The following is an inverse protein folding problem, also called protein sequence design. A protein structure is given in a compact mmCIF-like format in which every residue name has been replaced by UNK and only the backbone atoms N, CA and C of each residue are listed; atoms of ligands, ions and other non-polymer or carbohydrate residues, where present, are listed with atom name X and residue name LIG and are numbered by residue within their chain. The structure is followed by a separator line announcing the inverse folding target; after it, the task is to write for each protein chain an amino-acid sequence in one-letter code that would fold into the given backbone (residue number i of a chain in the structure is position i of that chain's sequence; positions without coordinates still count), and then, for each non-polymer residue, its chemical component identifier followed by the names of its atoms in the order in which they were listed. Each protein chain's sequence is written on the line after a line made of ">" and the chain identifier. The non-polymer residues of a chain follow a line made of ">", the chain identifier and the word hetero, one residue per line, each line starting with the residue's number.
data_IF_697474085974
#
_entry.id   IF_697474085974
#
_cell.length_a   1.000
_cell.length_b   1.000
_cell.length_c   1.000
_cell.angle_alpha   90.00
_cell.angle_beta   90.00
_cell.angle_gamma   90.00
#
_symmetry.space_group_name_H-M   'P 1'
#
loop_
_entity.id
_entity.type
_entity.pdbx_description
1 polymer ?
#
# COMPACT_ATOMS: atom_id res chain seq x y z
N UNK A 1 -8.13 -6.36 11.45
CA UNK A 1 -6.75 -6.15 10.83
C UNK A 1 -6.00 -5.19 11.34
N UNK A 2 -4.98 -5.17 11.43
CA UNK A 2 -4.04 -4.00 12.22
C UNK A 2 -3.13 -3.48 10.68
N UNK A 3 -3.95 -1.41 10.84
CA UNK A 3 -3.33 -1.26 9.25
C UNK A 3 -1.75 -0.12 9.86
N UNK A 4 -0.85 -0.57 9.20
CA UNK A 4 0.53 0.05 9.49
C UNK A 4 0.31 1.42 9.46
N UNK A 5 1.81 1.80 9.67
CA UNK A 5 2.07 3.31 9.74
C UNK A 5 2.02 3.47 8.21
N UNK A 6 1.14 5.29 7.97
CA UNK A 6 1.80 5.63 6.29
C UNK A 6 2.01 7.12 7.29
N UNK A 7 2.53 7.68 6.13
CA UNK A 7 2.76 9.13 6.10
C UNK A 7 1.70 10.07 5.36
N UNK A 8 1.31 11.37 4.93
CA UNK A 8 0.73 11.71 3.91
C UNK A 8 1.45 13.34 4.08
N UNK A 9 1.22 13.15 2.61
CA UNK A 9 1.57 14.85 2.15
C UNK A 9 0.92 15.37 0.95
N UNK A 10 0.32 16.77 0.93
CA UNK A 10 -0.09 17.15 0.36
C UNK A 10 0.40 17.37 -1.40
N UNK A 11 -0.39 17.45 -2.68
CA UNK A 11 0.17 17.48 -3.91
C UNK A 11 1.35 18.32 -3.97
N UNK A 12 2.39 18.59 -4.54
CA UNK A 12 3.55 19.68 -4.89
C UNK A 12 4.46 19.71 -3.79
N UNK A 13 4.26 18.73 -2.74
CA UNK A 13 5.95 18.14 -1.99
C UNK A 13 6.42 18.28 -2.57
N UNK A 14 7.84 18.80 -2.29
CA UNK A 14 8.98 18.14 -3.10
C UNK A 14 9.16 16.70 -2.38
N UNK A 15 9.89 16.22 -3.49
CA UNK A 15 10.15 14.66 -3.12
C UNK A 15 11.23 14.62 -1.49
N UNK A 16 11.45 15.75 -1.57
CA UNK A 16 12.89 15.64 -0.58
C UNK A 16 11.96 15.81 0.66
N UNK A 17 11.08 16.47 0.59
CA UNK A 17 10.43 16.79 1.78
C UNK A 17 9.70 15.41 2.02
N UNK A 18 8.73 14.84 0.95
CA UNK A 18 8.11 13.92 1.43
C UNK A 18 9.09 12.70 1.85
N UNK A 19 10.31 12.40 1.27
CA UNK A 19 11.28 11.48 2.06
C UNK A 19 11.16 11.89 3.68
N UNK A 20 11.71 12.72 4.10
CA UNK A 20 12.23 13.19 4.78
C UNK A 20 10.82 12.77 6.21
N UNK A 21 10.02 13.19 5.29
CA UNK A 21 8.33 12.26 6.32
C UNK A 21 8.14 11.00 6.53
N UNK A 22 8.93 10.05 5.32
CA UNK A 22 8.59 8.91 5.57
C UNK A 22 9.74 8.49 6.82
N UNK A 23 10.62 8.98 6.66
CA UNK A 23 11.77 8.43 7.62
C UNK A 23 11.23 9.27 9.09
N UNK A 24 10.71 10.59 9.21
CA UNK A 24 10.68 10.80 10.11
C UNK A 24 9.24 9.79 11.19
N UNK A 25 8.47 9.54 10.12
CA UNK A 25 7.88 8.75 10.74
C UNK A 25 7.69 7.20 10.78
N UNK A 26 9.20 6.85 10.07
CA UNK A 26 9.60 5.20 10.30
C UNK A 26 8.64 4.65 9.40
N UNK A 27 8.32 4.87 7.87
CA UNK A 27 7.42 4.12 6.91
C UNK A 27 7.89 3.97 6.01
N UNK A 28 7.66 2.96 4.74
CA UNK A 28 8.11 3.08 3.70
C UNK A 28 7.22 3.38 2.89
N UNK A 29 6.19 4.41 3.33
CA UNK A 29 5.05 4.84 2.18
C UNK A 29 4.76 6.03 2.54
N UNK A 30 4.39 6.54 1.37
CA UNK A 30 4.11 7.75 1.85
C UNK A 30 2.50 7.98 0.91
N UNK A 31 1.59 8.75 1.41
CA UNK A 31 0.39 9.15 0.87
C UNK A 31 0.33 10.69 0.19
N UNK A 32 0.02 10.77 -0.85
CA UNK A 32 -0.43 11.81 -2.02
C UNK A 32 -1.56 12.00 -1.55
N UNK A 33 -2.35 13.63 -1.00
CA UNK A 33 -3.43 14.09 -1.15
C UNK A 33 -3.37 15.33 -1.72
N UNK A 34 -5.09 15.23 -2.37
CA UNK A 34 -4.98 16.99 -2.86
C UNK A 34 -6.66 16.79 -2.21
N UNK A 35 -6.69 18.19 -2.10
CA UNK A 35 -7.94 18.40 -1.26
C UNK A 35 -8.42 17.65 -0.31
N UNK A 36 -7.88 16.63 0.62
CA UNK A 36 -7.96 15.94 1.37
C UNK A 36 -8.47 13.87 0.75
N UNK A 37 -8.27 14.04 -0.79
CA UNK A 37 -8.62 13.42 -1.39
C UNK A 37 -6.82 11.93 -1.61
N UNK A 38 -7.19 11.22 -1.67
CA UNK A 38 -5.78 10.51 -2.39
C UNK A 38 -5.95 10.40 -3.77
N UNK A 39 -4.92 10.90 -3.68
CA UNK A 39 -4.08 11.38 -5.78
C UNK A 39 -2.66 10.06 -5.97
N UNK A 40 -2.12 10.09 -4.94
CA UNK A 40 -0.87 8.98 -5.36
C UNK A 40 -0.65 8.30 -4.13
N UNK A 41 0.26 7.64 -4.30
CA UNK A 41 1.16 6.87 -3.54
C UNK A 41 2.51 7.03 -3.90
N UNK A 42 3.37 6.63 -2.76
CA UNK A 42 5.29 7.10 -3.04
C UNK A 42 5.48 5.87 -2.12
N UNK A 43 6.22 5.03 -2.69
CA UNK A 43 6.66 3.85 -1.93
C UNK A 43 8.00 3.14 -2.00
N UNK A 44 8.77 2.98 -1.32
CA UNK A 44 10.45 2.55 -1.53
C UNK A 44 10.58 1.96 -2.76
N UNK A 45 9.79 1.49 -3.92
CA UNK A 45 9.95 1.08 -5.13
C UNK A 45 10.63 2.37 -5.87
N UNK A 46 9.35 3.21 -5.56
CA UNK A 46 9.19 4.46 -6.23
C UNK A 46 10.80 5.11 -6.46
N UNK A 47 11.20 5.26 -5.14
CA UNK A 47 12.72 5.64 -4.41
C UNK A 47 13.74 4.65 -5.19
N UNK A 48 13.34 4.26 -5.17
CA UNK A 48 14.85 3.11 -5.98
C UNK A 48 14.71 3.22 -7.40
N UNK A 49 13.59 3.19 -7.67
CA UNK A 49 13.54 3.35 -9.06
C UNK A 49 13.75 4.98 -10.15
N UNK A 50 12.85 6.04 -9.47
CA UNK A 50 13.00 7.31 -9.31
C UNK A 50 14.01 8.17 -8.79
N UNK A 51 14.47 8.20 -7.60
CA UNK A 51 15.33 8.77 -7.23
C UNK A 51 17.00 8.43 -7.13
N UNK A 52 17.17 7.50 -6.74
CA UNK A 52 18.25 6.53 -6.35
C UNK A 52 18.99 6.60 -7.54
N UNK A 53 18.41 6.27 -8.89
CA UNK A 53 19.07 6.46 -9.95
C UNK A 53 18.87 8.42 -10.97
N UNK A 54 18.44 8.78 -10.28
CA UNK A 54 17.85 10.25 -10.42
C UNK A 54 18.30 10.99 -8.97
N UNK A 55 19.03 11.45 -9.04
CA UNK A 55 18.95 12.35 -7.87
C UNK A 55 18.50 13.44 -7.73
N UNK A 56 18.77 13.91 -8.98
CA UNK A 56 17.96 15.68 -9.39
C UNK A 56 16.40 15.23 -9.21
N UNK A 57 15.94 14.17 -9.07
CA UNK A 57 14.41 14.15 -8.94
C UNK A 57 13.96 14.44 -7.15
N UNK A 58 14.77 14.40 -6.39
CA UNK A 58 14.86 15.20 -5.04
C UNK A 58 14.27 16.47 -4.54
N UNK A 59 14.39 17.07 -6.25
CA UNK A 59 14.11 18.70 -6.01
C UNK A 59 12.55 19.21 -6.67
N UNK A 60 12.19 17.90 -7.26
CA UNK A 60 10.75 17.87 -8.12
C UNK A 60 9.71 17.57 -7.33
N UNK A 61 8.27 18.12 -7.55
CA UNK A 61 7.25 17.63 -6.89
C UNK A 61 7.07 16.40 -6.79
N UNK A 62 6.44 15.50 -5.88
CA UNK A 62 5.78 14.37 -5.68
C UNK A 62 5.37 13.48 -7.06
N UNK A 63 4.48 14.50 -7.23
CA UNK A 63 3.26 13.97 -8.15
C UNK A 63 4.00 13.54 -9.38
N UNK A 64 4.67 13.94 -9.40
CA UNK A 64 5.97 13.88 -11.14
C UNK A 64 6.24 12.37 -10.72
N UNK A 65 6.80 11.20 -9.48
CA UNK A 65 7.21 10.38 -9.26
C UNK A 65 6.10 9.45 -8.38
N UNK A 66 5.26 9.79 -8.07
CA UNK A 66 4.11 9.22 -7.67
C UNK A 66 3.39 7.88 -8.53
N UNK A 67 2.94 7.03 -7.91
CA UNK A 67 1.96 6.03 -8.46
C UNK A 67 0.93 6.76 -8.34
N UNK A 68 0.05 7.54 -9.51
CA UNK A 68 -0.73 8.12 -9.63
C UNK A 68 -2.07 6.97 -9.68
N UNK A 69 -3.19 7.43 -9.00
CA UNK A 69 -4.28 6.93 -8.67
C UNK A 69 -4.60 5.47 -8.26
N UNK A 70 -4.19 5.21 -6.88
CA UNK A 70 -3.53 3.73 -6.17
C UNK A 70 -4.94 3.19 -5.94
N UNK A 71 -5.02 2.12 -6.06
CA UNK A 71 -6.25 0.81 -5.69
C UNK A 71 -6.17 1.07 -4.31
N UNK A 72 -7.13 1.47 -3.58
CA UNK A 72 -7.75 1.46 -2.54
C UNK A 72 -8.52 0.53 -1.99
N UNK A 73 -8.93 0.04 -0.60
CA UNK A 73 -9.90 -0.81 -0.08
C UNK A 73 -10.59 -0.20 1.06
N UNK A 74 -11.65 -0.96 1.17
CA UNK A 74 -12.09 -0.61 2.60
C UNK A 74 -11.91 -1.28 3.39
N UNK A 75 -12.09 -1.08 4.67
CA UNK A 75 -11.46 -1.74 5.85
C UNK A 75 -12.38 -3.48 6.11
N UNK A 76 -13.77 -3.37 5.50
CA UNK A 76 -14.40 -5.08 5.36
C UNK A 76 -13.55 -5.69 3.96
N UNK A 77 -12.39 -5.64 3.76
CA UNK A 77 -11.83 -6.63 3.17
C UNK A 77 -11.13 -7.35 3.51
N UNK A 78 -11.36 -8.89 3.05
CA UNK A 78 -11.12 -10.06 3.76
C UNK A 78 -9.38 -9.80 3.39
N UNK A 79 -8.53 -10.71 4.56
CA UNK A 79 -7.31 -10.79 4.57
C UNK A 79 -6.53 -11.58 3.32
N UNK A 80 -7.52 -12.66 2.88
CA UNK A 80 -7.48 -13.54 1.53
C UNK A 80 -7.55 -12.53 0.38
N UNK A 81 -8.59 -11.93 0.36
CA UNK A 81 -8.70 -10.76 -0.60
C UNK A 81 -7.52 -10.00 -1.16
N UNK A 82 -7.40 -9.05 0.09
CA UNK A 82 -5.95 -8.24 0.53
C UNK A 82 -5.17 -9.03 -0.39
N UNK A 83 -4.66 -10.08 0.05
CA UNK A 83 -3.13 -10.70 -0.06
C UNK A 83 -3.23 -11.48 -1.69
N UNK A 84 -4.51 -11.77 -1.79
CA UNK A 84 -5.00 -11.68 -3.52
C UNK A 84 -4.61 -10.72 -4.67
N UNK A 85 -5.28 -9.60 -3.64
CA UNK A 85 -4.93 -8.53 -4.98
C UNK A 85 -3.64 -7.66 -4.71
N UNK A 86 -2.67 -8.21 -3.47
CA UNK A 86 -1.47 -7.44 -3.57
C UNK A 86 -0.77 -8.41 -4.55
N UNK A 87 -0.79 -9.86 -4.42
CA UNK A 87 0.03 -10.42 -5.43
C UNK A 87 -0.64 -10.46 -6.98
N UNK A 88 -1.91 -10.08 -7.09
CA UNK A 88 -2.37 -10.32 -8.50
C UNK A 88 -1.49 -8.49 -9.16
N UNK A 89 -1.48 -7.73 -8.15
CA UNK A 89 -0.80 -6.37 -9.06
C UNK A 89 0.11 -5.99 -8.64
N UNK A 90 1.07 -7.42 -8.18
CA UNK A 90 2.56 -6.95 -7.36
C UNK A 90 2.55 -5.63 -6.35
N UNK A 91 1.87 -5.31 -5.64
CA UNK A 91 1.75 -4.30 -4.49
C UNK A 91 2.03 -5.24 -3.67
N UNK A 92 2.54 -4.10 -2.52
CA UNK A 92 2.99 -4.82 -1.05
C UNK A 92 2.46 -3.49 0.27
N UNK A 93 1.55 -2.36 -0.77
CA UNK A 93 0.82 -1.89 0.17
C UNK A 93 -0.74 -1.43 -0.65
N UNK A 94 -1.61 -1.41 0.00
CA UNK A 94 -2.75 -0.79 0.05
C UNK A 94 -3.67 0.06 1.04
N UNK A 95 -3.33 1.42 0.44
CA UNK A 95 -4.64 2.24 1.12
C UNK A 95 -5.73 1.85 1.75
N UNK A 96 -5.82 2.40 2.96
CA UNK A 96 -7.47 1.89 3.08
C UNK A 96 -8.18 2.94 3.15
N UNK A 97 -9.19 2.88 2.51
CA UNK A 97 -10.22 4.25 2.90
C UNK A 97 -11.74 4.00 3.62
N UNK A 98 -12.26 4.99 4.15
CA UNK A 98 -13.67 4.75 4.25
C UNK A 98 -14.64 5.01 3.04
N UNK A 99 -15.83 5.13 3.15
CA UNK A 99 -17.12 5.23 2.56
C UNK A 99 -17.11 6.41 1.66
N UNK A 100 -16.76 7.47 2.71
CA UNK A 100 -16.49 8.82 1.72
C UNK A 100 -14.96 8.74 0.81
N UNK A 101 -14.01 7.86 1.41
CA UNK A 101 -12.90 7.81 0.36
C UNK A 101 -11.69 8.98 1.34
N UNK A 102 -11.98 8.63 2.63
CA UNK A 102 -10.90 9.14 3.59
C UNK A 102 -10.26 8.33 3.91
N UNK A 103 -8.59 8.60 3.94
CA UNK A 103 -7.77 7.34 4.34
C UNK A 103 -7.92 7.37 5.87
N UNK A 104 -7.93 6.13 6.23
CA UNK A 104 -7.84 5.55 7.05
C UNK A 104 -6.56 4.47 7.79
N UNK A 105 -6.20 4.31 6.95
CA UNK A 105 -4.45 3.38 6.96
C UNK A 105 -3.89 2.78 5.83
N UNK A 106 -3.21 2.18 5.83
CA UNK A 106 -2.44 1.53 4.75
C UNK A 106 -2.27 -0.42 5.58
N UNK A 107 -2.39 -0.68 4.12
CA UNK A 107 -2.91 -2.58 4.59
C UNK A 107 -1.20 -2.61 4.24
N UNK A 108 -0.22 -3.24 4.70
CA UNK A 108 1.05 -4.02 4.23
C UNK A 108 1.39 -5.71 3.99
N UNK A 109 1.68 -6.33 3.00
CA UNK A 109 1.62 -7.69 2.25
C UNK A 109 2.28 -7.86 4.12
N UNK A 110 3.30 -7.70 4.52
CA UNK A 110 3.37 -8.29 5.67
C UNK A 110 2.30 -8.56 7.04
N UNK A 111 1.51 -7.21 7.25
CA UNK A 111 0.29 -6.88 8.21
C UNK A 111 -0.80 -8.37 8.11
N UNK A 112 -0.48 -8.24 6.34
CA UNK A 112 -1.88 -9.23 6.06
C UNK A 112 -1.51 -10.34 6.48
N UNK A 113 0.19 -10.95 6.27
CA UNK A 113 0.59 -12.37 6.60
C UNK A 113 0.81 -12.51 7.81
N UNK A 114 1.15 -11.92 8.33
CA UNK A 114 0.86 -11.59 10.47
C UNK A 114 -0.30 -11.82 10.66
N UNK A 115 -1.39 -11.09 9.79
CA UNK A 115 -2.93 -11.62 10.42
C UNK A 115 -3.29 -12.93 10.76
N UNK A 116 -3.10 -13.62 9.24
CA UNK A 116 -3.36 -14.75 8.87
C UNK A 116 -2.57 -16.08 9.93
N UNK A 117 -1.29 -15.94 10.40
CA UNK A 117 -0.61 -16.45 11.08
C UNK A 117 -0.79 -16.61 12.64
N UNK A 118 -1.06 -15.51 12.93
CA UNK A 118 -1.93 -15.41 14.38
C UNK A 118 -3.42 -16.16 14.67
N UNK A 119 -4.24 -16.05 13.55
CA UNK A 119 -5.40 -16.65 13.30
C UNK A 119 -5.69 -17.74 13.36
N UNK A 120 -5.11 -18.61 12.43
CA UNK A 120 -4.50 -20.30 11.85
C UNK A 120 -3.22 -20.59 11.96
N UNK A 121 -3.29 -21.72 12.83
CA UNK A 121 -2.27 -22.73 13.22
C UNK A 121 -1.45 -22.77 12.32
N UNK A 122 -0.22 -23.31 12.40
CA UNK A 122 0.99 -23.65 10.80
C UNK A 122 0.22 -24.84 10.31
N UNK A 123 -0.12 -25.59 11.20
CA UNK A 123 -0.43 -26.72 10.22
C UNK A 123 -1.69 -26.90 9.22
N UNK A 124 -2.57 -25.44 9.50
CA UNK A 124 -3.65 -25.08 8.80
C UNK A 124 -3.18 -24.52 7.68
N UNK A 125 -1.80 -23.79 7.79
CA UNK A 125 -1.51 -22.93 6.67
C UNK A 125 -0.99 -23.62 5.86
N UNK A 126 -0.21 -24.60 6.18
CA UNK A 126 0.59 -25.99 5.45
C UNK A 126 -0.48 -26.44 4.84
N UNK A 127 -1.85 -26.54 4.66
CA UNK A 127 -2.41 -27.25 4.01
C UNK A 127 -2.61 -26.92 2.66
N UNK A 128 -2.83 -27.53 1.27
CA UNK A 128 -3.28 -26.79 0.24
C UNK A 128 -4.23 -26.03 0.35
N UNK A 129 -4.80 -24.74 -0.31
CA UNK A 129 -5.61 -24.49 -0.03
C UNK A 129 -7.04 -25.12 -1.26
N UNK A 130 -8.35 -24.74 -0.59
CA UNK A 130 -9.48 -25.20 -1.54
C UNK A 130 -9.45 -24.02 -2.33
N UNK A 131 -10.29 -24.58 -3.79
CA UNK A 131 -10.37 -23.21 -4.81
C UNK A 131 -11.75 -22.46 -4.05
N UNK A 132 -12.94 -23.01 -3.30
CA UNK A 132 -13.72 -22.32 -2.71
C UNK A 132 -13.38 -21.42 -1.25
N UNK A 133 -11.97 -21.57 -1.21
CA UNK A 133 -11.67 -20.72 0.24
C UNK A 133 -10.93 -19.31 -0.13
N UNK A 134 -10.88 -19.50 -1.27
CA UNK A 134 -10.29 -17.83 -2.02
C UNK A 134 -11.41 -17.28 -2.77
N UNK A 135 -10.98 -15.85 -3.39
CA UNK A 135 -11.78 -15.11 -4.19
C UNK A 135 -11.20 -15.98 -5.75
N UNK A 136 -11.95 -16.24 -6.78
CA UNK A 136 -11.33 -16.66 -7.90
C UNK A 136 -11.10 -15.63 -8.57
N UNK A 137 -9.84 -15.24 -9.49
CA UNK A 137 -9.98 -14.28 -10.53
C UNK A 137 -10.17 -15.14 -11.93
N UNK A 138 -10.51 -15.31 -12.04
CA UNK A 138 -10.23 -16.48 -12.62
C UNK A 138 -9.48 -15.86 -13.54
N UNK A 139 -9.09 -15.97 -13.49
CA UNK A 139 -8.21 -16.40 -13.98
C UNK A 139 -7.98 -15.77 -14.38
N UNK A 140 -7.98 -15.56 -14.59
CA UNK A 140 -7.72 -15.93 -14.59
C UNK A 140 -6.94 -15.22 -15.16
N UNK A 141 -7.05 -15.52 -14.24
CA UNK A 141 -6.69 -15.01 -14.58
C UNK A 141 -6.29 -14.92 -14.56
#
# INVERSE_FOLDING_TARGET
>A
LDLSKFCQVPGGTAVRAALAEMRQSKTNVCLVTETNNLVGILTERDVLTKVATTPENLNIAVDEIMTANPITVTPDISAAEALWLMDDKQFRNLPVVDEKGKIIGSMTHQAVISFLAARYPVEVLNRPPRPDQFPRKQEGG
#
